data_IF_548113050614
#
_entry.id   IF_548113050614
#
_cell.length_a   1.000
_cell.length_b   1.000
_cell.length_c   1.000
_cell.angle_alpha   90.00
_cell.angle_beta   90.00
_cell.angle_gamma   90.00
#
_symmetry.space_group_name_H-M   'P 1'
#
loop_
_entity.id
_entity.type
_entity.pdbx_description
1 polymer ?
#
# COMPACT_ATOMS: atom_id res chain seq x y z
N UNK A 1 -9.54 -7.34 -8.10
CA UNK A 1 -8.45 -7.04 -7.82
C UNK A 1 -7.86 -8.31 -8.61
N UNK A 2 -7.08 -8.61 -9.29
CA UNK A 2 -6.40 -9.86 -10.45
C UNK A 2 -4.87 -9.72 -10.60
N UNK A 3 -4.30 -9.27 -9.04
CA UNK A 3 -3.14 -9.71 -9.47
C UNK A 3 -2.37 -10.63 -8.48
N UNK A 4 -1.59 -11.29 -8.75
CA UNK A 4 -0.81 -11.97 -7.45
C UNK A 4 0.79 -11.60 -6.77
N UNK A 5 0.15 -11.13 -5.88
CA UNK A 5 0.98 -10.32 -4.67
C UNK A 5 1.50 -8.79 -4.84
N UNK A 6 0.29 -8.39 -5.51
CA UNK A 6 0.51 -6.75 -5.72
C UNK A 6 1.82 -6.94 -6.91
N UNK A 7 2.56 -7.56 -7.67
CA UNK A 7 3.40 -7.76 -8.28
C UNK A 7 2.92 -8.13 -9.58
N UNK A 8 2.88 -6.89 -10.91
CA UNK A 8 2.74 -6.75 -11.98
C UNK A 8 3.61 -8.14 -13.03
N UNK A 9 4.78 -8.41 -12.14
CA UNK A 9 5.97 -9.18 -12.91
C UNK A 9 5.03 -10.90 -12.78
N UNK A 10 4.85 -11.29 -11.23
CA UNK A 10 3.73 -12.31 -10.76
C UNK A 10 2.81 -12.52 -11.72
N UNK A 11 2.00 -11.55 -11.98
CA UNK A 11 0.74 -11.62 -12.30
C UNK A 11 0.82 -11.57 -13.49
N UNK A 12 1.68 -11.06 -14.48
CA UNK A 12 1.82 -11.89 -15.86
C UNK A 12 2.54 -13.28 -16.15
N UNK A 13 3.66 -13.63 -15.49
CA UNK A 13 3.55 -14.98 -15.56
C UNK A 13 2.70 -16.33 -14.76
N UNK A 14 1.62 -16.01 -13.75
CA UNK A 14 0.23 -16.45 -14.06
C UNK A 14 -0.61 -16.39 -15.07
N UNK A 15 -0.53 -15.27 -15.34
CA UNK A 15 -1.61 -15.31 -16.71
C UNK A 15 -1.43 -15.78 -17.58
N UNK A 16 0.24 -15.96 -17.94
CA UNK A 16 0.82 -16.68 -18.95
C UNK A 16 0.21 -18.22 -19.00
N UNK A 17 0.04 -19.01 -17.79
CA UNK A 17 -0.27 -20.18 -17.41
C UNK A 17 -1.39 -20.45 -17.37
N UNK A 18 -2.52 -19.34 -16.84
CA UNK A 18 -4.01 -19.42 -17.12
C UNK A 18 -4.19 -19.86 -18.27
N UNK A 19 -4.48 -18.79 -19.29
CA UNK A 19 -3.91 -18.82 -20.34
C UNK A 19 -4.04 -20.60 -21.10
N UNK A 20 -3.14 -21.15 -20.55
CA UNK A 20 -3.36 -22.52 -21.02
C UNK A 20 -3.90 -23.29 -20.82
N UNK A 21 -4.25 -22.96 -18.97
CA UNK A 21 -5.62 -23.89 -18.75
C UNK A 21 -6.94 -23.01 -18.99
N UNK A 22 -7.23 -22.58 -19.44
CA UNK A 22 -8.50 -21.68 -20.21
C UNK A 22 -9.32 -21.60 -18.95
N UNK A 23 -8.61 -20.65 -18.11
CA UNK A 23 -9.41 -19.90 -16.88
C UNK A 23 -9.48 -18.51 -17.19
N UNK A 24 -10.36 -17.79 -18.38
CA UNK A 24 -10.55 -16.96 -19.16
C UNK A 24 -11.06 -15.81 -17.96
N UNK A 25 -12.34 -15.85 -17.27
CA UNK A 25 -12.42 -14.70 -16.16
C UNK A 25 -11.35 -14.15 -15.32
N UNK A 26 -10.37 -15.20 -15.20
CA UNK A 26 -9.09 -15.11 -14.20
C UNK A 26 -8.35 -13.80 -14.79
N UNK A 27 -7.84 -14.26 -16.39
CA UNK A 27 -7.50 -13.72 -17.22
C UNK A 27 -7.47 -12.19 -17.87
N UNK A 28 -8.75 -12.15 -18.12
CA UNK A 28 -9.27 -10.89 -17.79
C UNK A 28 -8.84 -10.09 -16.58
N UNK A 29 -9.03 -10.38 -15.18
CA UNK A 29 -9.19 -9.50 -14.23
C UNK A 29 -7.04 -9.05 -14.03
N UNK A 30 -6.67 -10.29 -14.76
CA UNK A 30 -5.00 -10.20 -14.32
C UNK A 30 -4.71 -9.17 -15.51
N UNK A 31 -4.99 -8.77 -17.19
CA UNK A 31 -5.01 -8.36 -17.77
C UNK A 31 -5.84 -6.31 -17.16
N UNK A 32 -6.51 -6.43 -16.57
CA UNK A 32 -7.00 -5.27 -16.21
C UNK A 32 -5.94 -5.12 -15.31
N UNK A 33 -5.33 -5.80 -14.40
CA UNK A 33 -4.52 -5.34 -13.17
C UNK A 33 -3.14 -4.61 -14.04
N UNK A 34 -2.58 -5.40 -14.81
CA UNK A 34 -1.25 -4.66 -15.93
C UNK A 34 -1.34 -3.89 -16.31
N UNK A 35 -2.99 -3.07 -17.28
CA UNK A 35 -3.27 -2.56 -17.74
C UNK A 35 -3.18 -1.17 -16.87
N UNK A 36 -3.81 -1.22 -15.59
CA UNK A 36 -3.65 -0.07 -14.66
C UNK A 36 -2.11 0.17 -14.27
N UNK A 37 -1.44 -0.92 -13.86
CA UNK A 37 0.10 -0.60 -13.18
C UNK A 37 0.92 -0.04 -14.28
N UNK A 38 0.54 -0.41 -15.40
CA UNK A 38 1.29 0.44 -16.88
C UNK A 38 0.53 2.07 -16.62
N UNK A 39 -0.47 2.10 -16.72
CA UNK A 39 -1.05 3.31 -16.52
C UNK A 39 -0.50 4.65 -15.04
N UNK A 40 -0.10 3.72 -14.78
CA UNK A 40 0.23 4.33 -12.91
C UNK A 40 1.84 4.97 -13.41
N UNK A 41 2.74 4.06 -14.07
CA UNK A 41 3.85 4.72 -14.22
C UNK A 41 4.21 6.01 -14.86
N UNK A 42 3.13 6.28 -15.76
CA UNK A 42 2.95 7.53 -16.06
C UNK A 42 3.46 7.87 -17.48
N UNK A 43 4.29 7.21 -17.83
CA UNK A 43 5.60 7.24 -18.59
C UNK A 43 5.08 7.00 -19.97
N UNK A 44 4.08 6.73 -20.54
CA UNK A 44 3.04 6.52 -21.87
C UNK A 44 3.84 5.69 -22.70
N UNK A 45 4.62 4.61 -22.36
CA UNK A 45 5.10 3.71 -22.93
C UNK A 45 4.47 2.40 -22.34
N UNK A 46 3.55 1.67 -23.17
CA UNK A 46 2.90 0.37 -22.70
C UNK A 46 3.61 -0.44 -22.46
N UNK A 47 3.15 -1.56 -21.86
CA UNK A 47 3.92 -2.55 -21.09
C UNK A 47 4.74 -2.41 -20.13
N UNK A 48 5.01 -0.96 -19.64
CA UNK A 48 5.92 -0.09 -18.89
C UNK A 48 5.47 -0.40 -17.53
N UNK A 49 5.98 -0.95 -16.56
CA UNK A 49 5.59 -1.33 -15.10
C UNK A 49 5.51 -1.48 -14.29
N UNK A 50 5.74 -1.09 -12.59
CA UNK A 50 6.30 -1.09 -11.67
C UNK A 50 6.71 -2.16 -11.33
N UNK A 51 7.76 -2.87 -10.16
CA UNK A 51 7.65 -4.26 -9.41
C UNK A 51 6.80 -4.39 -8.69
N UNK A 52 5.94 -2.93 -8.21
CA UNK A 52 4.93 -3.77 -7.12
C UNK A 52 3.58 -2.06 -7.52
N UNK A 53 2.51 -2.72 -7.00
CA UNK A 53 1.46 -1.88 -7.17
C UNK A 53 0.21 -2.73 -6.54
N UNK A 54 -0.37 -1.28 -6.46
CA UNK A 54 -0.36 -0.35 -5.95
C UNK A 54 0.15 -0.42 -4.33
N UNK A 55 0.73 1.08 -4.19
CA UNK A 55 1.32 1.49 -2.85
C UNK A 55 0.89 2.65 -1.97
N UNK A 56 -0.35 2.29 -2.09
CA UNK A 56 -1.43 4.22 -2.28
C UNK A 56 -1.85 3.69 -0.12
N UNK A 57 -1.01 3.14 0.60
CA UNK A 57 -0.44 3.16 1.75
C UNK A 57 1.04 4.00 2.30
N UNK A 58 1.59 2.90 1.64
CA UNK A 58 3.36 3.04 2.00
C UNK A 58 3.62 4.54 1.45
N UNK A 59 2.79 4.80 0.11
CA UNK A 59 4.05 6.16 -0.81
C UNK A 59 3.35 7.08 0.78
N UNK A 60 1.97 7.28 0.77
CA UNK A 60 1.83 8.59 1.57
C UNK A 60 1.72 8.60 3.02
N UNK A 61 1.83 7.53 3.70
CA UNK A 61 2.75 7.15 5.34
C UNK A 61 4.45 7.70 5.06
N UNK A 62 5.08 6.73 4.12
CA UNK A 62 6.59 7.44 4.08
C UNK A 62 6.58 8.72 3.73
N UNK A 63 5.67 9.33 2.82
CA UNK A 63 5.64 11.13 2.34
C UNK A 63 5.38 11.54 3.91
N UNK A 64 4.77 11.31 4.33
CA UNK A 64 4.32 11.97 5.57
C UNK A 64 5.15 12.04 6.71
N UNK A 65 5.78 10.55 6.90
CA UNK A 65 6.95 10.33 8.15
C UNK A 65 7.88 11.66 7.31
N UNK A 66 8.50 11.59 6.16
CA UNK A 66 9.39 11.84 5.84
C UNK A 66 9.56 13.82 5.83
N UNK A 67 8.06 14.20 5.28
CA UNK A 67 8.01 15.61 5.89
C UNK A 67 7.53 15.84 7.53
N UNK A 68 7.70 14.99 8.21
CA UNK A 68 7.83 14.93 9.47
C UNK A 68 9.59 15.38 10.47
N UNK A 69 10.22 14.33 9.53
CA UNK A 69 11.54 14.28 9.84
C UNK A 69 11.96 15.48 9.15
N UNK A 70 11.69 16.36 8.21
CA UNK A 70 11.94 17.39 7.96
C UNK A 70 11.39 18.92 8.19
N UNK A 71 10.70 18.45 9.28
CA UNK A 71 10.28 19.55 9.66
C UNK A 71 8.74 20.73 8.84
N UNK A 72 8.45 19.61 8.38
CA UNK A 72 6.99 20.27 7.41
C UNK A 72 5.97 19.76 7.40
N UNK A 73 5.73 18.48 8.39
CA UNK A 73 4.52 18.08 8.85
C UNK A 73 3.00 19.24 8.98
N UNK A 74 3.76 20.03 9.41
CA UNK A 74 2.54 20.99 10.03
C UNK A 74 2.47 21.99 9.10
N UNK A 75 3.22 22.29 8.03
CA UNK A 75 3.52 23.27 7.11
C UNK A 75 2.58 23.74 6.35
N UNK A 76 2.02 25.07 6.19
CA UNK A 76 0.51 25.67 5.77
C UNK A 76 0.08 25.11 4.69
N UNK A 77 0.98 24.92 3.74
CA UNK A 77 0.81 24.86 1.96
C UNK A 77 0.29 23.43 1.79
N UNK A 78 0.85 22.20 2.99
CA UNK A 78 0.82 21.09 2.97
C UNK A 78 -0.16 20.81 3.98
N UNK A 79 -0.73 21.08 4.32
CA UNK A 79 -2.18 21.42 5.87
C UNK A 79 -3.12 20.63 5.02
N UNK A 80 -3.66 20.71 3.76
CA UNK A 80 -4.73 20.33 3.49
C UNK A 80 -4.65 18.53 2.66
N UNK A 81 -3.16 18.55 2.51
CA UNK A 81 -2.77 17.11 1.72
C UNK A 81 -2.56 16.02 3.11
N UNK A 82 -1.96 16.63 4.17
CA UNK A 82 -2.16 16.09 5.47
C UNK A 82 -3.00 15.32 5.88
N UNK A 83 -3.89 16.66 5.94
CA UNK A 83 -5.24 16.57 6.76
C UNK A 83 -5.71 15.16 5.96
N UNK A 84 -6.17 15.20 4.90
CA UNK A 84 -6.76 14.51 3.91
C UNK A 84 -6.37 12.80 4.18
N UNK A 85 -5.14 12.81 3.80
CA UNK A 85 -4.22 11.35 4.23
C UNK A 85 -4.48 11.14 5.61
N UNK A 86 -4.25 11.68 6.53
CA UNK A 86 -3.78 11.52 8.05
C UNK A 86 -5.22 10.64 8.28
N UNK A 87 -7.07 11.61 7.49
CA UNK A 87 -8.43 11.14 7.61
C UNK A 87 -7.96 9.48 6.95
N UNK A 88 -7.72 9.49 5.77
CA UNK A 88 -8.47 8.15 4.76
C UNK A 88 -7.41 7.28 5.90
N UNK A 89 -5.93 7.46 6.62
CA UNK A 89 -5.70 6.36 7.10
C UNK A 89 -6.11 5.92 8.43
N UNK A 90 -6.57 7.15 8.88
CA UNK A 90 -7.25 6.89 10.81
C UNK A 90 -9.09 6.05 10.51
N UNK A 91 -9.79 6.00 9.41
CA UNK A 91 -10.45 5.30 8.73
C UNK A 91 -10.27 3.96 8.63
N UNK A 92 -8.90 3.40 8.24
CA UNK A 92 -8.49 2.44 7.60
C UNK A 92 -7.97 1.20 8.77
N UNK A 93 -6.84 2.24 9.63
CA UNK A 93 -6.19 1.48 10.54
C UNK A 93 -7.30 0.67 11.09
N UNK A 94 -7.05 -0.77 11.63
CA UNK A 94 -7.80 -1.16 12.16
C UNK A 94 -6.78 -2.20 13.10
N UNK A 95 -7.31 -3.52 13.54
CA UNK A 95 -6.87 -4.19 14.25
C UNK A 95 -5.95 -5.43 13.69
N UNK A 96 -6.11 -5.37 12.38
CA UNK A 96 -5.21 -6.04 11.31
C UNK A 96 -4.00 -5.25 10.93
N UNK A 97 -3.72 -4.26 11.16
CA UNK A 97 -2.93 -3.41 10.42
C UNK A 97 -3.35 -2.57 9.04
N UNK A 98 -2.06 -2.58 8.60
CA UNK A 98 -1.97 -1.94 7.21
C UNK A 98 -1.23 -2.83 6.96
N UNK A 99 -0.94 -2.79 4.92
CA UNK A 99 0.00 -3.32 4.24
C UNK A 99 0.18 -2.10 3.19
N UNK A 100 1.04 -2.33 2.57
CA UNK A 100 1.55 -1.05 1.37
C UNK A 100 0.23 -0.33 0.80
N UNK A 101 -0.68 -1.42 0.22
CA UNK A 101 -1.91 -1.23 -0.57
C UNK A 101 -3.47 -1.55 0.42
N UNK A 102 -4.08 -0.83 0.49
CA UNK A 102 -5.64 -1.41 1.28
C UNK A 102 -6.02 -2.51 1.04
N UNK A 103 -5.50 -2.98 0.27
CA UNK A 103 -6.35 -4.73 -0.21
C UNK A 103 -5.26 -5.30 -0.14
N UNK A 104 -4.38 -5.41 0.29
CA UNK A 104 -3.28 -6.38 0.51
C UNK A 104 -3.22 -6.92 2.06
N UNK A 105 -2.10 -8.17 1.90
CA UNK A 105 -1.90 -8.40 3.27
C UNK A 105 -1.05 -6.95 4.06
N UNK A 106 -1.57 -7.32 5.17
CA UNK A 106 -0.59 -6.31 6.17
C UNK A 106 0.54 -6.75 6.70
N UNK A 107 1.34 -5.98 7.16
CA UNK A 107 3.02 -6.22 7.45
C UNK A 107 3.13 -5.36 8.36
N UNK A 108 4.39 -5.41 9.29
CA UNK A 108 4.71 -4.51 10.72
C UNK A 108 5.26 -3.23 10.29
N UNK A 109 5.74 -3.19 8.62
CA UNK A 109 6.65 -1.75 9.17
C UNK A 109 5.55 -0.38 8.11
N UNK A 110 4.74 -0.61 7.53
CA UNK A 110 3.55 -0.45 6.99
C UNK A 110 2.33 0.06 8.00
N UNK A 111 2.03 -0.64 9.04
CA UNK A 111 1.43 -1.04 10.17
C UNK A 111 1.73 0.39 11.26
N UNK A 112 3.54 0.62 11.26
CA UNK A 112 4.43 1.14 12.52
C UNK A 112 4.20 2.15 11.93
N UNK A 113 4.23 2.65 10.52
CA UNK A 113 4.78 4.37 9.94
C UNK A 113 3.53 4.78 9.90
N UNK A 114 2.11 3.73 9.83
CA UNK A 114 0.56 3.95 9.74
C UNK A 114 0.36 4.91 10.77
N UNK A 115 0.50 4.36 12.60
CA UNK A 115 0.22 4.35 13.57
C UNK A 115 1.26 5.69 14.16
N UNK A 116 2.56 5.70 13.49
CA UNK A 116 3.32 6.87 13.85
C UNK A 116 2.68 8.59 13.53
N UNK A 117 2.37 8.14 11.92
CA UNK A 117 1.67 9.35 11.58
C UNK A 117 1.09 9.72 11.59
N UNK A 118 -0.53 8.81 12.50
CA UNK A 118 -1.53 9.54 13.22
C UNK A 118 -1.48 9.68 14.28
N UNK A 119 -0.83 9.43 15.07
CA UNK A 119 0.20 10.17 16.46
C UNK A 119 0.94 11.38 16.47
N UNK A 120 1.43 11.44 15.48
CA UNK A 120 2.19 12.95 15.05
C UNK A 120 0.81 14.18 14.79
N UNK A 121 0.12 13.45 14.31
CA UNK A 121 -1.36 14.48 13.42
C UNK A 121 -2.24 14.50 14.96
N UNK A 122 -1.73 13.99 15.89
CA UNK A 122 -2.29 14.44 17.42
C UNK A 122 -3.88 13.36 17.28
N UNK A 123 -3.59 11.97 16.43
CA UNK A 123 -4.56 11.44 16.70
C UNK A 123 -3.78 10.21 17.99
N UNK A 124 -5.05 9.32 18.23
CA UNK A 124 -4.76 8.38 19.65
C UNK A 124 -5.68 6.56 19.06
N UNK A 125 -4.27 6.12 18.04
CA UNK A 125 -4.85 4.78 17.48
C UNK A 125 -4.29 3.93 18.64
N UNK A 126 -5.24 2.65 18.17
CA UNK A 126 -4.70 1.64 19.22
C UNK A 126 -3.55 0.78 18.55
N UNK A 127 -2.71 0.57 19.69
CA UNK A 127 -1.38 -0.06 19.07
C UNK A 127 -1.61 -1.75 19.06
N UNK A 128 -2.86 -2.19 19.12
CA UNK A 128 -3.00 -3.78 19.33
C UNK A 128 -2.78 -4.10 17.59
N UNK A 129 -3.17 -3.28 16.36
CA UNK A 129 -2.57 -3.03 15.28
C UNK A 129 -1.41 -4.14 15.40
N UNK A 130 -0.52 -3.42 15.75
CA UNK A 130 0.71 -4.58 15.84
C UNK A 130 1.09 -6.04 16.43
N UNK A 131 0.09 -6.06 17.75
CA UNK A 131 0.39 -7.63 18.32
C UNK A 131 0.22 -9.01 17.07
N UNK A 132 -0.39 -8.99 16.23
CA UNK A 132 -0.20 -10.09 15.41
C UNK A 132 0.67 -10.22 14.11
N UNK A 133 1.49 -9.47 14.74
CA UNK A 133 3.20 -9.10 13.98
C UNK A 133 4.52 -10.42 14.85
N UNK A 134 3.99 -10.20 16.51
CA UNK A 134 4.74 -10.68 17.39
C UNK A 134 5.17 -12.39 17.34
N UNK A 135 6.09 -12.47 17.13
CA UNK A 135 6.67 -13.89 17.27
C UNK A 135 7.50 -14.08 18.63
N UNK A 136 7.44 -14.76 19.59
CA UNK A 136 8.38 -14.77 20.81
C UNK A 136 8.58 -13.22 21.29
N UNK A 137 9.47 -13.34 21.11
CA UNK A 137 10.44 -11.84 21.78
C UNK A 137 10.68 -10.78 20.45
N UNK A 138 10.06 -11.02 19.44
CA UNK A 138 10.64 -10.49 17.70
C UNK A 138 9.30 -9.96 17.09
N UNK A 139 9.09 -9.03 16.40
CA UNK A 139 7.89 -8.38 15.44
C UNK A 139 8.72 -8.84 13.92
N UNK A 140 7.72 -9.45 13.01
CA UNK A 140 7.90 -9.85 11.45
C UNK A 140 7.00 -9.35 11.04
N UNK A 141 7.78 -9.37 9.35
CA UNK A 141 6.70 -8.91 8.00
C UNK A 141 6.36 -10.08 7.51
#
# INVERSE_FOLDING_TARGET
YGSIGISPAATAAWRAHAVTQGSMPQVGRADAYLQAASRATRSGIEGVVPNVWPINVFEPCWSLYTLHLAGLFAHPALAEAVRVIVAQLDARLGVRGLGPALHFAADADDTAVALCVLRLAGRDPADDALRHFEIGELFVT
#
